data_IF_356306484514
#
_entry.id   IF_356306484514
#
_cell.length_a   1.000
_cell.length_b   1.000
_cell.length_c   1.000
_cell.angle_alpha   90.00
_cell.angle_beta   90.00
_cell.angle_gamma   90.00
#
_symmetry.space_group_name_H-M   'P 1'
#
loop_
_entity.id
_entity.type
_entity.pdbx_description
1 polymer ?
#
# COMPACT_ATOMS: atom_id res chain seq x y z
N UNK A 1 -45.68 13.68 -5.47
CA UNK A 1 -44.98 14.29 -5.07
C UNK A 1 -43.70 13.00 -4.82
N UNK A 2 -43.82 12.17 -4.35
CA UNK A 2 -43.13 10.89 -3.64
C UNK A 2 -42.24 10.57 -5.19
N UNK A 3 -43.28 10.05 -5.83
CA UNK A 3 -42.73 9.42 -7.45
C UNK A 3 -41.72 10.08 -8.07
N UNK A 4 -41.38 11.34 -7.83
CA UNK A 4 -40.35 12.43 -8.48
C UNK A 4 -39.23 12.38 -7.87
N UNK A 5 -39.46 12.58 -6.73
CA UNK A 5 -38.22 12.15 -5.77
C UNK A 5 -37.33 10.47 -5.77
N UNK A 6 -38.35 9.67 -5.82
CA UNK A 6 -37.68 8.81 -6.12
C UNK A 6 -36.74 8.57 -7.40
N UNK A 7 -37.46 8.82 -8.71
CA UNK A 7 -37.20 9.08 -10.19
C UNK A 7 -35.94 10.18 -9.86
N UNK A 8 -35.82 11.02 -9.26
CA UNK A 8 -34.47 11.73 -9.11
C UNK A 8 -33.25 11.29 -8.60
N UNK A 9 -33.35 10.75 -7.21
CA UNK A 9 -32.80 9.55 -6.53
C UNK A 9 -32.55 8.91 -6.80
N UNK A 10 -32.82 7.12 -7.96
CA UNK A 10 -32.37 6.56 -8.30
C UNK A 10 -31.78 7.16 -10.10
N UNK A 11 -31.50 8.17 -10.55
CA UNK A 11 -30.92 8.90 -11.70
C UNK A 11 -29.82 9.18 -11.42
N UNK A 12 -29.98 10.19 -9.81
CA UNK A 12 -28.64 10.62 -9.42
C UNK A 12 -27.61 9.17 -8.67
N UNK A 13 -28.17 8.65 -8.39
CA UNK A 13 -27.64 7.59 -7.70
C UNK A 13 -27.00 6.64 -9.07
N UNK A 14 -27.45 6.48 -10.06
CA UNK A 14 -27.25 5.88 -10.96
C UNK A 14 -25.72 6.62 -11.79
N UNK A 15 -25.65 7.95 -11.58
CA UNK A 15 -24.71 8.86 -12.56
C UNK A 15 -23.55 8.95 -11.25
N UNK A 16 -23.88 8.62 -9.76
CA UNK A 16 -23.00 8.61 -8.94
C UNK A 16 -22.44 7.18 -9.09
N UNK A 17 -23.21 6.17 -9.28
CA UNK A 17 -22.11 4.71 -9.63
C UNK A 17 -21.58 4.96 -10.92
N UNK A 18 -22.19 5.49 -11.82
CA UNK A 18 -20.83 5.14 -13.10
C UNK A 18 -19.49 6.48 -12.41
N UNK A 19 -20.03 7.60 -11.71
CA UNK A 19 -18.56 8.45 -11.92
C UNK A 19 -17.51 8.05 -10.71
N UNK A 20 -18.81 6.70 -10.09
CA UNK A 20 -17.72 6.23 -8.63
C UNK A 20 -16.52 5.26 -9.26
N UNK A 21 -17.31 4.25 -10.19
CA UNK A 21 -17.03 3.30 -10.71
C UNK A 21 -15.79 3.54 -11.34
N UNK A 22 -15.58 4.35 -12.07
CA UNK A 22 -14.83 5.02 -13.15
C UNK A 22 -13.28 5.62 -12.14
N UNK A 23 -13.30 6.18 -10.54
CA UNK A 23 -12.91 7.01 -10.18
C UNK A 23 -12.12 6.05 -9.17
N UNK A 24 -12.69 5.12 -8.64
CA UNK A 24 -12.25 3.81 -7.97
C UNK A 24 -11.43 3.27 -8.01
N UNK A 25 -10.37 2.79 -6.79
CA UNK A 25 -8.83 2.50 -7.48
C UNK A 25 -9.16 1.07 -6.99
N UNK A 26 -7.97 -0.15 -7.27
CA UNK A 26 -8.13 -1.34 -6.62
C UNK A 26 -7.37 -0.75 -5.33
N UNK A 27 -6.75 0.01 -5.20
CA UNK A 27 -5.37 -0.03 -4.12
C UNK A 27 -6.56 -0.22 -2.75
N UNK A 28 -7.57 0.03 -2.71
CA UNK A 28 -8.48 -0.21 -1.74
C UNK A 28 -8.15 -1.65 -1.28
N UNK A 29 -8.75 -2.42 -2.57
CA UNK A 29 -8.95 -3.93 -2.91
C UNK A 29 -7.19 -4.39 -1.82
N UNK A 30 -6.15 -3.67 -2.43
CA UNK A 30 -4.68 -4.18 -1.61
C UNK A 30 -5.22 -3.94 -0.16
N UNK A 31 -5.85 -2.63 -0.12
CA UNK A 31 -6.17 -2.27 1.81
C UNK A 31 -6.88 -3.13 2.32
N UNK A 32 -7.58 -3.93 1.63
CA UNK A 32 -9.19 -4.64 2.22
C UNK A 32 -8.35 -6.08 2.15
N UNK A 33 -7.46 -6.52 1.69
CA UNK A 33 -6.73 -7.80 1.69
C UNK A 33 -5.54 -8.19 2.33
N UNK A 34 -4.88 -6.51 2.50
CA UNK A 34 -3.50 -6.38 3.53
C UNK A 34 -3.57 -5.80 4.01
N UNK A 35 -4.75 -5.72 5.10
CA UNK A 35 -4.73 -4.56 6.50
C UNK A 35 -3.77 -3.89 7.18
N UNK A 36 -2.95 -5.47 7.48
CA UNK A 36 -1.91 -5.02 8.30
C UNK A 36 -0.49 -4.02 7.67
N UNK A 37 -0.36 -4.37 6.14
CA UNK A 37 0.33 -3.37 5.73
C UNK A 37 -0.15 -1.67 5.61
N UNK A 38 -1.46 -1.44 5.61
CA UNK A 38 -1.53 -0.08 5.79
C UNK A 38 -2.19 0.71 7.09
N UNK A 39 -2.81 -0.10 8.00
CA UNK A 39 -2.80 0.51 9.62
C UNK A 39 -1.75 0.36 10.56
N UNK A 40 -1.04 -0.13 10.38
CA UNK A 40 0.06 -0.39 11.15
C UNK A 40 1.04 0.94 11.45
N UNK A 41 0.42 2.04 10.37
CA UNK A 41 1.20 3.65 11.01
C UNK A 41 -0.17 4.49 11.41
N UNK A 42 0.36 4.64 12.65
CA UNK A 42 -0.67 5.62 13.13
C UNK A 42 0.61 6.97 13.44
N UNK A 43 -0.47 7.63 12.46
CA UNK A 43 -0.10 9.18 12.80
C UNK A 43 -1.40 9.57 12.74
N UNK A 44 -1.73 11.00 13.62
CA UNK A 44 -2.62 11.78 13.18
C UNK A 44 -3.81 12.41 11.43
N UNK A 45 -2.33 12.60 11.46
CA UNK A 45 -2.92 13.17 9.65
C UNK A 45 -3.02 11.53 8.89
N UNK A 46 -2.36 10.49 8.97
CA UNK A 46 -3.29 9.27 8.25
C UNK A 46 -4.81 8.76 8.92
N UNK A 47 -4.93 8.77 10.43
CA UNK A 47 -6.14 8.63 11.03
C UNK A 47 -7.25 9.42 10.58
N UNK A 48 -7.15 10.92 10.54
CA UNK A 48 -7.63 12.00 9.89
C UNK A 48 -8.30 11.38 8.28
N UNK A 49 -7.13 10.99 7.47
CA UNK A 49 -7.42 10.58 6.05
C UNK A 49 -8.26 9.93 6.20
N UNK A 50 -7.33 8.66 6.71
CA UNK A 50 -8.28 7.38 6.94
C UNK A 50 -9.80 7.24 6.87
N UNK A 51 -10.44 7.88 8.11
CA UNK A 51 -11.31 7.93 8.53
C UNK A 51 -12.74 9.05 7.81
N UNK A 52 -11.83 9.88 6.87
CA UNK A 52 -12.42 10.68 6.05
C UNK A 52 -12.54 10.10 4.67
N UNK A 53 -11.30 9.49 3.88
CA UNK A 53 -11.49 9.53 2.82
C UNK A 53 -11.54 7.91 2.47
N UNK A 54 -11.71 6.79 3.09
CA UNK A 54 -11.36 5.53 2.96
C UNK A 54 -12.01 4.52 3.40
N UNK A 55 -13.52 5.24 3.51
CA UNK A 55 -14.96 4.60 3.44
C UNK A 55 -15.24 3.68 2.20
N UNK A 56 -15.43 2.46 2.85
CA UNK A 56 -16.06 1.96 1.24
C UNK A 56 -17.06 0.87 1.04
N UNK A 57 -17.97 1.84 1.39
CA UNK A 57 -19.68 1.89 1.58
C UNK A 57 -20.13 2.78 -0.03
N UNK A 58 -19.11 3.08 -0.78
CA UNK A 58 -19.32 3.83 -1.99
C UNK A 58 -19.90 2.77 -3.22
N UNK A 59 -19.57 3.41 -4.62
CA UNK A 59 -19.97 3.11 -5.66
C UNK A 59 -18.37 2.46 -6.05
N UNK A 60 -17.82 0.51 -5.26
CA UNK A 60 -16.76 0.42 -6.15
C UNK A 60 -16.65 -0.64 -6.81
N UNK A 61 -17.75 -0.74 -7.39
CA UNK A 61 -18.01 -2.15 -8.32
C UNK A 61 -17.42 -2.15 -9.43
N UNK A 62 -16.79 -1.35 -10.14
CA UNK A 62 -15.65 -1.22 -11.19
C UNK A 62 -13.91 -1.88 -10.97
N UNK A 63 -13.52 -1.19 -9.51
CA UNK A 63 -12.43 -1.70 -9.26
C UNK A 63 -12.69 -3.15 -8.49
N UNK A 64 -14.01 -3.32 -8.20
CA UNK A 64 -14.08 -4.75 -7.91
C UNK A 64 -13.76 -5.72 -8.78
N UNK A 65 -14.35 -5.76 -9.90
CA UNK A 65 -14.51 -6.27 -11.05
C UNK A 65 -13.42 -6.44 -11.34
N UNK A 66 -12.41 -5.57 -11.84
CA UNK A 66 -11.35 -5.79 -12.39
C UNK A 66 -10.31 -6.14 -11.42
N UNK A 67 -10.62 -6.56 -9.88
CA UNK A 67 -9.69 -7.19 -9.27
C UNK A 67 -10.17 -8.65 -9.22
N UNK A 68 -11.11 -8.77 -9.39
CA UNK A 68 -11.65 -10.59 -9.73
C UNK A 68 -10.85 -10.84 -11.12
N UNK A 69 -11.26 -10.05 -12.10
CA UNK A 69 -10.89 -10.55 -13.16
C UNK A 69 -9.48 -10.89 -13.31
N UNK A 70 -8.41 -10.08 -12.65
CA UNK A 70 -6.90 -10.20 -12.40
C UNK A 70 -6.82 -11.56 -11.42
N UNK A 71 -7.74 -11.81 -10.69
CA UNK A 71 -7.73 -13.03 -10.14
C UNK A 71 -7.64 -13.86 -10.65
N UNK A 72 -9.12 -14.31 -11.83
CA UNK A 72 -9.31 -14.86 -12.83
C UNK A 72 -8.40 -15.61 -14.32
N UNK A 73 -7.35 -14.52 -14.23
CA UNK A 73 -6.37 -14.21 -15.49
C UNK A 73 -5.21 -14.97 -14.78
N UNK A 74 -5.02 -14.61 -13.69
CA UNK A 74 -3.66 -15.18 -12.91
C UNK A 74 -4.29 -16.76 -12.09
N UNK A 75 -5.27 -17.42 -12.59
CA UNK A 75 -5.59 -18.69 -12.15
C UNK A 75 -6.04 -18.85 -11.14
N UNK A 76 -6.38 -17.92 -10.22
CA UNK A 76 -6.98 -18.11 -8.67
C UNK A 76 -8.38 -19.41 -8.44
N UNK A 77 -8.58 -19.11 -9.21
CA UNK A 77 -10.29 -19.92 -9.20
C UNK A 77 -10.23 -21.28 -9.68
N UNK A 78 -8.55 -21.48 -10.45
CA UNK A 78 -9.04 -23.92 -10.33
C UNK A 78 -8.40 -24.25 -9.34
N UNK A 79 -9.05 -23.77 -8.07
CA UNK A 79 -8.89 -24.36 -7.29
C UNK A 79 -6.99 -24.63 -6.30
N UNK A 80 -6.87 -25.40 -5.50
CA UNK A 80 -5.80 -25.51 -4.58
C UNK A 80 -4.24 -25.67 -5.25
N UNK A 81 -3.53 -24.08 -4.98
CA UNK A 81 -1.93 -24.40 -5.04
C UNK A 81 -2.27 -24.35 -6.66
N UNK A 82 -3.32 -24.16 -7.22
CA UNK A 82 -3.31 -23.30 -9.06
C UNK A 82 -3.14 -21.70 -8.48
N UNK A 83 -2.73 -21.23 -9.92
CA UNK A 83 -2.43 -20.13 -10.56
C UNK A 83 -1.26 -18.83 -9.82
N UNK A 84 -1.22 -17.80 -9.79
CA UNK A 84 -0.20 -16.97 -9.59
C UNK A 84 -0.73 -16.03 -8.84
N UNK A 85 0.14 -15.62 -7.96
CA UNK A 85 -0.42 -14.27 -6.87
C UNK A 85 -0.01 -12.88 -7.21
N UNK A 86 1.66 -12.83 -7.99
CA UNK A 86 2.07 -12.16 -8.44
C UNK A 86 1.17 -11.07 -9.78
N UNK A 87 1.07 -9.85 -9.91
CA UNK A 87 0.07 -9.06 -10.53
C UNK A 87 -1.07 -9.40 -10.04
N UNK A 88 -1.70 -9.61 -9.12
CA UNK A 88 -2.73 -9.59 -8.36
C UNK A 88 -3.07 -8.06 -7.36
N UNK A 89 -3.70 -8.26 -6.58
CA UNK A 89 -4.22 -7.14 -5.54
C UNK A 89 -3.60 -7.65 -4.38
N UNK A 90 -3.24 -9.10 -3.75
CA UNK A 90 -2.55 -9.75 -2.89
C UNK A 90 -1.00 -9.35 -3.12
N UNK A 91 0.16 -9.41 -4.47
CA UNK A 91 1.03 -9.26 -4.53
C UNK A 91 1.11 -8.12 -5.95
N UNK A 92 1.49 -6.82 -5.85
CA UNK A 92 1.35 -6.51 -7.15
C UNK A 92 2.78 -6.22 -7.78
N UNK A 93 3.19 -6.46 -9.55
CA UNK A 93 3.61 -6.58 -10.07
C UNK A 93 4.56 -5.16 -10.46
N UNK A 94 5.91 -4.61 -10.30
CA UNK A 94 5.84 -3.49 -10.91
C UNK A 94 6.42 -3.59 -12.47
N UNK A 95 6.67 -5.33 -12.41
CA UNK A 95 7.48 -5.36 -13.94
C UNK A 95 9.21 -5.04 -14.05
N UNK A 96 10.03 -4.73 -12.97
CA UNK A 96 10.67 -3.97 -13.23
C UNK A 96 11.97 -5.54 -13.19
N UNK A 97 13.18 -5.10 -13.20
CA UNK A 97 14.10 -5.62 -13.37
C UNK A 97 15.18 -5.07 -12.51
N UNK A 98 15.92 -6.06 -11.63
CA UNK A 98 17.12 -5.45 -11.22
C UNK A 98 18.56 -6.32 -11.39
N UNK A 99 19.78 -5.13 -11.35
CA UNK A 99 20.90 -5.71 -12.00
C UNK A 99 22.06 -6.05 -11.26
N UNK A 100 22.88 -7.48 -10.99
CA UNK A 100 23.81 -7.68 -9.91
C UNK A 100 24.75 -8.19 -10.38
N UNK A 101 25.91 -7.96 -10.56
CA UNK A 101 27.16 -8.87 -10.82
C UNK A 101 26.90 -9.03 -12.26
N UNK A 102 26.43 -8.30 -13.32
CA UNK A 102 26.03 -8.44 -14.70
C UNK A 102 25.47 -9.34 -14.86
N UNK A 103 24.54 -10.20 -13.83
CA UNK A 103 23.10 -10.75 -14.26
C UNK A 103 21.66 -9.76 -14.19
N UNK A 104 20.84 -9.69 -14.61
CA UNK A 104 19.56 -9.26 -14.58
C UNK A 104 18.56 -10.06 -14.35
N UNK A 105 17.87 -9.58 -13.39
CA UNK A 105 16.53 -10.41 -12.60
C UNK A 105 15.29 -10.11 -12.53
N UNK A 106 14.42 -10.52 -12.16
CA UNK A 106 13.13 -9.33 -12.06
C UNK A 106 12.80 -9.36 -10.66
N UNK A 107 12.42 -8.37 -10.45
CA UNK A 107 11.95 -7.70 -8.98
C UNK A 107 10.81 -8.06 -9.12
N UNK A 108 10.42 -9.29 -7.88
CA UNK A 108 8.87 -9.56 -7.82
C UNK A 108 8.37 -9.67 -6.97
N UNK A 109 8.83 -8.92 -5.67
CA UNK A 109 8.80 -7.71 -4.90
C UNK A 109 9.24 -6.61 -5.09
N UNK A 110 8.27 -5.93 -5.10
CA UNK A 110 9.04 -4.27 -5.33
C UNK A 110 9.03 -3.48 -4.36
N UNK A 111 9.15 -3.88 -2.54
CA UNK A 111 9.02 -3.07 -1.20
C UNK A 111 9.93 -1.88 -0.83
N UNK A 112 11.44 -2.03 -1.26
CA UNK A 112 12.14 -1.22 -1.87
C UNK A 112 12.46 -0.16 -2.62
N UNK A 113 11.78 -0.99 -3.71
CA UNK A 113 11.19 0.13 -4.73
C UNK A 113 9.77 1.09 -4.23
N UNK A 114 9.14 0.35 -3.95
CA UNK A 114 8.00 1.48 -3.33
C UNK A 114 8.54 2.59 -2.56
N UNK A 115 9.92 1.92 -1.54
CA UNK A 115 9.83 2.98 -0.48
C UNK A 115 10.60 4.04 -1.13
N UNK A 116 11.54 3.49 -2.46
CA UNK A 116 12.43 4.44 -2.87
C UNK A 116 11.07 5.33 -3.66
N UNK A 117 10.26 5.36 -4.36
CA UNK A 117 9.63 6.19 -4.77
C UNK A 117 8.43 7.48 -4.15
N UNK A 118 8.34 6.69 -2.60
CA UNK A 118 8.15 7.22 -1.43
C UNK A 118 9.28 8.56 -1.03
N UNK A 119 10.58 8.54 -1.43
CA UNK A 119 11.37 9.69 -1.03
C UNK A 119 11.02 11.00 -1.93
N UNK A 120 11.02 11.84 -1.10
CA UNK A 120 10.91 13.43 -2.06
C UNK A 120 11.94 14.07 -1.54
N UNK A 121 12.12 14.97 -2.57
CA UNK A 121 13.39 16.63 -2.70
C UNK A 121 12.59 17.33 -1.45
N UNK A 122 11.16 17.54 -1.69
CA UNK A 122 10.59 18.37 -0.64
C UNK A 122 10.60 17.98 0.84
N UNK A 123 10.41 16.67 0.96
CA UNK A 123 10.66 16.13 2.44
C UNK A 123 11.88 16.13 2.86
N UNK A 124 13.16 16.21 1.97
CA UNK A 124 14.79 15.81 2.51
C UNK A 124 14.98 16.95 2.76
N UNK A 125 15.00 18.34 2.23
CA UNK A 125 15.28 19.42 2.34
C UNK A 125 14.90 20.02 3.50
N UNK A 126 14.01 19.56 4.23
CA UNK A 126 13.34 20.28 5.34
C UNK A 126 13.64 19.75 6.84
N UNK A 127 14.66 18.65 6.54
CA UNK A 127 15.45 17.97 7.41
C UNK A 127 16.57 18.18 8.11
N UNK A 128 17.40 18.93 8.69
CA UNK A 128 18.75 19.86 8.58
C UNK A 128 19.58 18.44 9.63
N UNK A 129 18.94 17.27 9.27
CA UNK A 129 20.19 16.34 9.73
C UNK A 129 20.85 15.20 9.17
N UNK A 130 19.81 15.14 7.65
CA UNK A 130 20.91 14.82 6.55
C UNK A 130 21.82 15.56 6.11
N UNK A 131 23.29 14.78 5.58
CA UNK A 131 24.23 15.99 5.75
C UNK A 131 23.43 16.61 4.66
N UNK A 132 24.14 18.10 4.49
CA UNK A 132 23.94 18.98 3.91
C UNK A 132 24.71 18.86 2.49
N UNK A 133 24.37 18.30 1.20
CA UNK A 133 24.51 18.92 0.30
C UNK A 133 25.97 19.23 0.23
N UNK A 134 26.74 18.86 -0.71
CA UNK A 134 27.99 19.58 -1.32
C UNK A 134 26.86 20.65 -2.31
N UNK A 135 26.83 21.86 -1.38
CA UNK A 135 26.26 22.75 -2.51
C UNK A 135 27.29 23.51 -2.87
N UNK A 136 28.25 23.25 -2.65
CA UNK A 136 29.88 23.75 -3.60
C UNK A 136 29.31 23.39 -5.13
N UNK A 137 28.56 22.50 -5.74
CA UNK A 137 28.52 22.52 -7.43
C UNK A 137 27.28 22.92 -7.52
N UNK A 138 26.53 24.10 -6.63
CA UNK A 138 25.11 24.20 -6.72
C UNK A 138 25.31 25.75 -6.59
N UNK A 139 26.52 26.42 -6.11
CA UNK A 139 26.30 27.81 -6.03
C UNK A 139 26.93 28.55 -7.51
N UNK A 140 27.01 27.49 -8.60
CA UNK A 140 26.71 28.52 -9.65
C UNK A 140 25.10 28.84 -10.10
N UNK A 141 24.38 29.55 -9.38
CA UNK A 141 23.38 30.01 -9.88
C UNK A 141 22.60 29.92 -11.06
N UNK A 142 23.26 29.18 -12.05
CA UNK A 142 22.74 29.83 -13.45
C UNK A 142 22.56 28.04 -13.92
N UNK A 143 22.66 27.11 -13.62
CA UNK A 143 21.65 25.93 -13.95
C UNK A 143 20.77 25.36 -13.62
N UNK A 144 19.90 26.28 -13.99
CA UNK A 144 18.12 25.49 -14.27
C UNK A 144 18.16 24.15 -15.04
N UNK A 145 18.40 23.31 -14.32
CA UNK A 145 17.79 22.00 -14.61
C UNK A 145 16.54 22.17 -15.35
N UNK A 146 15.95 21.13 -15.95
CA UNK A 146 15.07 20.56 -16.66
C UNK A 146 14.09 19.89 -15.92
N UNK A 147 14.79 19.42 -15.51
CA UNK A 147 14.50 17.56 -14.67
C UNK A 147 15.59 17.27 -13.83
N UNK A 148 15.65 17.08 -12.45
CA UNK A 148 16.38 15.83 -11.73
C UNK A 148 16.43 15.05 -11.13
N UNK A 149 17.32 13.53 -11.71
CA UNK A 149 17.13 12.75 -11.80
C UNK A 149 17.29 11.83 -9.89
N UNK A 150 16.62 10.93 -9.46
CA UNK A 150 17.03 10.82 -7.93
C UNK A 150 17.53 9.50 -7.39
N UNK A 151 19.22 9.43 -7.04
CA UNK A 151 20.10 8.44 -7.51
C UNK A 151 19.62 7.74 -5.77
N UNK A 152 18.86 7.22 -4.97
CA UNK A 152 18.37 6.51 -3.51
C UNK A 152 19.29 4.97 -4.04
N UNK A 153 20.31 5.57 -2.62
CA UNK A 153 21.14 4.26 -2.24
C UNK A 153 20.56 3.72 -1.02
N UNK A 154 20.00 2.36 -0.95
CA UNK A 154 19.92 1.41 0.53
C UNK A 154 20.60 0.55 0.74
N UNK A 155 21.20 0.89 2.03
CA UNK A 155 22.07 -0.18 2.75
C UNK A 155 21.21 -1.06 3.51
N UNK A 156 20.82 -2.28 3.29
CA UNK A 156 20.72 -3.80 4.23
C UNK A 156 21.28 -4.25 4.93
N UNK A 157 21.55 -4.54 6.32
CA UNK A 157 21.94 -5.45 6.99
C UNK A 157 20.87 -6.44 7.73
N UNK A 158 21.93 -7.33 8.50
CA UNK A 158 20.87 -7.99 9.59
C UNK A 158 21.32 -7.33 11.25
N UNK A 159 20.03 -6.81 11.62
CA UNK A 159 19.73 -6.66 12.85
C UNK A 159 20.05 -6.75 13.88
N UNK A 160 21.40 -6.78 14.50
CA UNK A 160 22.08 -7.19 16.00
C UNK A 160 21.29 -7.22 17.31
N UNK A 161 21.15 -8.75 17.52
CA UNK A 161 20.09 -8.01 18.90
C UNK A 161 21.87 -7.65 19.55
N UNK A 162 20.94 -6.53 20.20
CA UNK A 162 21.90 -5.59 21.85
C UNK A 162 23.26 -4.89 21.06
N UNK A 163 23.36 -4.74 19.89
CA UNK A 163 24.50 -3.51 19.44
C UNK A 163 24.31 -2.28 19.54
N UNK A 164 24.36 -1.85 20.04
CA UNK A 164 24.43 0.32 19.96
C UNK A 164 25.12 0.01 18.65
N UNK A 165 23.71 0.29 17.45
CA UNK A 165 24.58 0.97 16.24
C UNK A 165 24.99 2.42 17.28
N UNK A 166 26.60 3.11 16.64
CA UNK A 166 26.67 4.06 17.42
C UNK A 166 25.76 5.26 17.21
N UNK A 167 26.27 5.90 18.61
CA UNK A 167 25.73 6.96 18.83
C UNK A 167 25.13 7.95 17.94
N UNK A 168 23.76 8.33 17.94
CA UNK A 168 22.84 9.63 17.62
C UNK A 168 21.70 8.81 16.49
N UNK A 169 21.74 7.52 16.54
CA UNK A 169 20.53 7.54 15.09
C UNK A 169 19.13 6.60 15.48
N UNK A 170 18.34 7.05 16.00
CA UNK A 170 16.62 6.99 16.26
C UNK A 170 16.47 5.72 15.25
N UNK A 171 16.54 4.56 16.45
CA UNK A 171 15.94 3.40 15.32
C UNK A 171 14.48 3.28 15.58
N UNK A 172 14.20 3.17 14.35
CA UNK A 172 12.52 2.76 14.29
C UNK A 172 12.00 1.02 13.83
N UNK A 173 11.31 0.46 14.92
CA UNK A 173 11.02 -0.67 14.28
C UNK A 173 9.49 -0.93 13.81
N UNK A 174 9.59 -1.49 13.11
CA UNK A 174 8.40 -1.78 11.42
C UNK A 174 8.07 -3.19 11.60
N UNK A 175 7.00 -3.84 11.71
CA UNK A 175 6.14 -5.05 11.90
C UNK A 175 5.11 -5.02 10.72
N UNK A 176 5.16 -6.14 9.93
CA UNK A 176 3.80 -6.19 9.22
C UNK A 176 3.25 -7.55 9.32
N UNK A 177 3.75 -8.34 10.08
CA UNK A 177 3.41 -9.71 10.59
C UNK A 177 2.36 -10.40 11.84
N UNK A 178 2.10 -8.97 12.00
CA UNK A 178 1.16 -9.14 13.60
C UNK A 178 -0.24 -8.19 12.99
N UNK A 179 -1.19 -8.95 13.54
CA UNK A 179 -2.38 -7.99 13.52
C UNK A 179 -2.50 -7.15 15.10
N UNK A 180 -2.50 -6.21 14.82
CA UNK A 180 -2.17 -4.98 15.87
C UNK A 180 -3.72 -4.61 16.18
N UNK A 181 -3.65 -3.80 17.54
CA UNK A 181 -5.24 -3.33 18.13
C UNK A 181 -5.05 -1.47 17.31
N UNK A 182 -3.98 -1.28 16.97
CA UNK A 182 -4.00 -0.45 15.76
C UNK A 182 -4.80 -0.47 14.45
N UNK A 183 -4.47 -1.95 13.84
CA UNK A 183 -5.34 -2.41 12.48
C UNK A 183 -6.84 -2.34 12.33
N UNK A 184 -7.42 -2.52 13.97
CA UNK A 184 -8.68 -2.85 14.56
C UNK A 184 -9.18 -1.48 14.17
N UNK A 185 -8.22 -0.03 14.87
CA UNK A 185 -8.37 0.71 15.13
C UNK A 185 -8.46 1.42 13.58
N UNK A 186 -7.94 1.41 12.72
CA UNK A 186 -7.34 2.26 11.60
C UNK A 186 -8.89 1.31 10.74
N UNK A 187 -9.55 -0.03 10.76
CA UNK A 187 -10.40 -0.26 9.96
C UNK A 187 -11.57 0.60 10.14
N UNK A 188 -12.05 0.63 12.03
CA UNK A 188 -13.07 1.04 12.43
C UNK A 188 -12.88 2.67 11.93
N UNK A 189 -11.97 3.31 12.24
CA UNK A 189 -11.79 4.70 11.28
C UNK A 189 -12.28 4.95 9.93
N UNK A 190 -11.87 4.07 9.09
CA UNK A 190 -11.73 4.14 7.77
C UNK A 190 -13.48 4.03 7.64
N UNK A 191 -14.62 3.43 8.51
CA UNK A 191 -15.76 3.48 8.54
C UNK A 191 -16.55 4.59 9.46
N UNK A 192 -16.29 4.90 9.84
CA UNK A 192 -16.71 6.31 10.54
C UNK A 192 -17.59 6.96 10.15
N UNK A 193 -17.62 7.63 8.82
CA UNK A 193 -18.71 8.60 8.03
C UNK A 193 -19.55 7.33 7.97
N UNK A 194 -19.59 6.37 7.13
CA UNK A 194 -20.64 5.13 6.60
C UNK A 194 -21.16 4.50 8.67
N UNK A 195 -20.30 4.92 9.83
CA UNK A 195 -21.52 4.39 11.17
C UNK A 195 -22.27 5.80 11.31
N UNK A 196 -21.70 6.77 11.23
CA UNK A 196 -22.51 8.26 11.13
C UNK A 196 -23.53 8.35 10.44
N UNK A 197 -23.50 7.75 9.65
CA UNK A 197 -24.68 7.82 8.59
C UNK A 197 -25.72 6.54 8.69
N UNK A 198 -25.16 5.57 9.40
CA UNK A 198 -25.55 4.37 10.01
C UNK A 198 -26.55 4.93 11.37
N UNK A 199 -26.20 6.08 12.28
CA UNK A 199 -26.21 6.45 13.42
C UNK A 199 -27.73 7.50 12.96
N UNK A 200 -27.43 8.22 12.08
CA UNK A 200 -28.09 9.46 11.24
C UNK A 200 -29.34 8.72 10.76
N UNK A 201 -29.47 7.12 10.22
CA UNK A 201 -30.44 6.40 9.89
C UNK A 201 -31.47 5.78 10.65
N UNK A 202 -31.38 5.41 12.27
CA UNK A 202 -32.08 5.47 13.24
C UNK A 202 -32.59 6.39 13.52
N UNK A 203 -32.22 7.35 14.01
CA UNK A 203 -32.99 8.51 14.15
C UNK A 203 -34.08 9.07 13.39
N UNK A 204 -33.92 8.49 11.79
CA UNK A 204 -34.85 9.10 10.56
C UNK A 204 -35.99 7.59 10.51
N UNK A 205 -36.39 6.82 11.46
CA UNK A 205 -36.32 5.47 11.33
C UNK A 205 -36.50 4.48 10.46
N UNK A 206 -34.91 4.49 9.62
CA UNK A 206 -34.24 4.09 8.58
C UNK A 206 -33.51 2.70 9.32
N UNK A 207 -33.77 2.16 9.95
CA UNK A 207 -33.12 0.92 11.12
C UNK A 207 -32.82 0.13 9.79
N UNK A 208 -33.14 -0.62 8.88
CA UNK A 208 -32.75 -1.47 8.24
C UNK A 208 -31.36 -0.66 7.15
N UNK A 209 -31.51 0.30 7.13
CA UNK A 209 -30.50 1.28 6.01
C UNK A 209 -29.14 1.43 6.79
N UNK A 210 -29.50 1.63 8.72
CA UNK A 210 -28.27 1.42 9.57
C UNK A 210 -27.53 -0.02 9.61
N UNK A 211 -28.51 -1.00 9.35
CA UNK A 211 -27.64 -2.55 9.34
C UNK A 211 -27.11 -2.15 8.05
N UNK A 212 -27.46 -1.88 6.86
CA UNK A 212 -26.76 -1.88 5.03
C UNK A 212 -25.09 -1.06 5.42
N UNK A 213 -25.69 0.21 5.72
CA UNK A 213 -24.22 1.15 5.82
C UNK A 213 -23.18 0.48 7.17
N UNK A 214 -23.08 -0.50 7.72
CA UNK A 214 -22.79 -1.48 8.59
C UNK A 214 -21.52 -2.54 7.77
N UNK A 215 -22.41 -2.99 6.57
CA UNK A 215 -22.05 -3.87 6.03
C UNK A 215 -20.45 -3.86 5.73
N UNK A 216 -20.15 -2.93 4.86
CA UNK A 216 -18.54 -2.59 4.64
C UNK A 216 -17.76 -2.84 5.82
N UNK A 217 -17.92 -2.29 7.09
CA UNK A 217 -17.48 -2.72 8.26
C UNK A 217 -17.03 -4.00 8.41
N UNK A 218 -18.10 -4.74 8.42
CA UNK A 218 -18.57 -6.06 8.77
C UNK A 218 -17.58 -6.98 7.72
N UNK A 219 -17.57 -6.62 6.23
CA UNK A 219 -16.59 -7.07 5.29
C UNK A 219 -14.74 -6.84 5.14
N UNK A 220 -14.55 -5.64 6.15
CA UNK A 220 -13.33 -5.10 6.04
C UNK A 220 -13.30 -6.17 7.51
N UNK A 221 -14.06 -6.24 8.48
CA UNK A 221 -13.09 -6.99 9.84
C UNK A 221 -13.08 -8.78 9.25
N UNK A 222 -14.47 -9.26 8.65
CA UNK A 222 -14.09 -10.21 8.06
C UNK A 222 -12.91 -10.91 7.05
N UNK A 223 -12.29 -9.83 6.08
CA UNK A 223 -11.34 -9.60 5.60
C UNK A 223 -10.06 -9.91 6.55
N UNK A 224 -10.16 -9.08 7.72
CA UNK A 224 -8.71 -9.28 8.43
C UNK A 224 -9.15 -10.40 9.27
N UNK A 225 -9.72 -11.15 9.59
CA UNK A 225 -10.30 -12.62 10.41
C UNK A 225 -9.23 -13.53 9.14
N UNK A 226 -9.81 -13.29 7.84
CA UNK A 226 -9.82 -14.18 6.95
C UNK A 226 -8.49 -13.79 6.30
N UNK A 227 -7.62 -12.85 6.65
CA UNK A 227 -6.17 -12.24 5.98
C UNK A 227 -5.41 -13.51 5.52
N UNK A 228 -4.92 -13.59 4.25
CA UNK A 228 -3.71 -14.15 3.68
C UNK A 228 -2.68 -14.44 4.24
N UNK A 229 -2.20 -15.61 4.79
CA UNK A 229 -0.77 -15.47 5.98
C UNK A 229 0.18 -15.24 4.61
N UNK A 230 1.11 -14.43 4.89
CA UNK A 230 2.20 -14.18 3.88
C UNK A 230 3.71 -14.50 4.29
N UNK A 231 4.75 -14.38 3.69
CA UNK A 231 5.89 -15.38 4.21
C UNK A 231 6.62 -13.59 4.68
N UNK A 232 7.08 -13.79 5.67
CA UNK A 232 7.72 -12.74 6.32
C UNK A 232 9.46 -12.66 5.96
N UNK A 233 10.34 -12.70 7.32
CA UNK A 233 11.28 -12.11 6.67
C UNK A 233 11.93 -13.55 7.25
N UNK A 234 12.56 -13.74 6.65
CA UNK A 234 13.80 -15.15 6.56
C UNK A 234 14.45 -15.69 8.11
N UNK A 235 15.07 -16.82 8.19
CA UNK A 235 15.97 -16.91 9.56
C UNK A 235 17.32 -16.86 9.00
N UNK A 236 17.86 -16.56 9.88
CA UNK A 236 19.21 -16.50 9.69
C UNK A 236 19.62 -18.16 9.21
N UNK A 237 19.65 -19.12 9.98
CA UNK A 237 19.78 -20.48 9.11
C UNK A 237 19.39 -20.49 7.73
N UNK A 238 18.57 -19.97 7.68
CA UNK A 238 18.07 -19.84 5.39
C UNK A 238 18.74 -18.92 5.00
N UNK A 239 19.13 -18.14 5.47
CA UNK A 239 19.38 -17.18 4.59
C UNK A 239 21.14 -17.45 4.20
N UNK A 240 21.92 -18.39 5.28
CA UNK A 240 23.20 -18.75 5.16
C UNK A 240 22.61 -20.00 4.10
N UNK A 241 22.07 -21.25 4.02
CA UNK A 241 21.73 -21.64 3.03
C UNK A 241 21.41 -21.25 1.48
N UNK A 242 21.40 -20.41 1.59
CA UNK A 242 20.84 -19.11 0.23
C UNK A 242 22.05 -18.72 -0.02
N UNK A 243 23.63 -18.29 0.62
CA UNK A 243 25.01 -17.80 0.36
C UNK A 243 25.34 -17.33 1.53
N UNK A 244 26.59 -16.55 1.42
CA UNK A 244 27.64 -16.10 2.60
C UNK A 244 26.75 -15.00 2.99
N UNK A 245 26.53 -14.71 4.27
CA UNK A 245 26.74 -13.35 4.69
C UNK A 245 27.48 -12.20 4.67
N UNK A 246 28.77 -12.85 4.80
CA UNK A 246 29.43 -11.94 4.82
C UNK A 246 29.80 -11.16 3.30
N UNK A 247 29.35 -11.55 2.38
CA UNK A 247 29.70 -10.62 1.29
C UNK A 247 29.01 -9.83 0.78
N UNK A 248 29.40 -9.08 0.59
CA UNK A 248 28.28 -7.45 0.29
C UNK A 248 27.86 -7.25 -1.06
N UNK A 249 27.16 -7.41 -2.15
CA UNK A 249 26.36 -7.07 -3.13
C UNK A 249 25.85 -6.22 -3.64
N UNK A 250 26.08 -5.96 -4.89
CA UNK A 250 25.24 -4.15 -5.05
C UNK A 250 24.58 -4.35 -5.74
N UNK A 251 23.07 -4.26 -5.83
CA UNK A 251 22.17 -4.52 -6.73
C UNK A 251 21.64 -3.03 -7.29
N UNK A 252 21.25 -3.01 -8.99
CA UNK A 252 20.82 -1.67 -9.21
C UNK A 252 19.40 -2.12 -10.21
N UNK A 253 18.62 -1.08 -9.66
CA UNK A 253 17.07 -0.95 -10.61
C UNK A 253 17.16 0.68 -11.02
N UNK A 254 16.77 0.41 -12.15
CA UNK A 254 16.25 1.81 -12.57
C UNK A 254 14.98 1.50 -13.04
N UNK A 255 14.00 2.98 -12.59
CA UNK A 255 13.05 3.04 -12.58
C UNK A 255 12.38 4.69 -13.96
N UNK A 256 11.93 4.50 -15.25
CA UNK A 256 12.17 5.47 -15.98
C UNK A 256 11.36 6.96 -15.11
N UNK A 257 10.55 6.38 -14.36
CA UNK A 257 9.39 7.88 -13.73
C UNK A 257 9.95 8.33 -12.40
N UNK A 258 11.00 7.19 -11.22
CA UNK A 258 11.64 7.87 -9.95
C UNK A 258 13.10 7.63 -10.00
N UNK A 259 13.75 7.47 -11.31
CA UNK A 259 15.24 7.52 -11.06
C UNK A 259 16.04 5.63 -11.02
N UNK A 260 17.04 5.94 -10.13
CA UNK A 260 17.60 4.78 -9.47
C UNK A 260 17.72 4.76 -8.44
N UNK A 261 17.59 3.40 -8.14
CA UNK A 261 17.75 3.03 -6.80
C UNK A 261 18.85 1.89 -7.03
N UNK A 262 19.67 2.18 -5.38
CA UNK A 262 20.91 1.18 -5.69
C UNK A 262 20.74 0.39 -4.50
N UNK A 263 20.67 -0.89 -4.12
CA UNK A 263 20.64 -1.39 -2.57
C UNK A 263 21.97 -2.29 -2.57
N UNK A 264 22.74 -1.77 -1.50
CA UNK A 264 23.96 -3.09 -0.71
C UNK A 264 23.79 -3.52 0.24
N UNK A 265 24.19 -4.90 -0.06
CA UNK A 265 23.93 -5.57 1.65
C UNK A 265 24.05 -6.73 0.99
N UNK A 266 24.15 -7.92 2.06
CA UNK A 266 24.34 -9.48 1.98
C UNK A 266 23.22 -9.97 1.03
N UNK A 267 23.75 -10.65 -0.15
CA UNK A 267 23.58 -11.03 -1.23
C UNK A 267 21.73 -11.91 -0.84
N UNK A 268 21.58 -12.99 0.19
CA UNK A 268 20.50 -13.47 0.58
C UNK A 268 19.51 -12.18 1.52
N UNK A 269 20.18 -11.49 2.03
CA UNK A 269 19.18 -10.25 2.35
C UNK A 269 18.36 -9.31 1.64
N UNK A 270 19.56 -9.28 0.62
CA UNK A 270 18.72 -8.07 -0.34
C UNK A 270 17.29 -9.08 -1.57
N UNK A 271 18.01 -10.07 -1.69
CA UNK A 271 17.36 -11.24 -2.52
C UNK A 271 15.90 -11.59 -2.15
N UNK A 272 15.74 -11.84 -0.75
CA UNK A 272 14.40 -12.17 -0.22
C UNK A 272 13.31 -11.41 -0.36
N UNK A 273 13.60 -10.17 -0.73
CA UNK A 273 12.97 -8.61 -1.18
C UNK A 273 12.71 -8.96 -2.30
N UNK A 274 13.11 -9.24 -3.15
CA UNK A 274 12.74 -9.79 -4.71
C UNK A 274 12.07 -11.06 -4.99
N UNK A 275 11.81 -11.84 -4.07
CA UNK A 275 11.40 -13.11 -4.46
C UNK A 275 10.53 -13.41 -3.38
N UNK A 276 10.84 -13.29 -1.84
CA UNK A 276 9.40 -14.25 -1.12
C UNK A 276 9.12 -13.38 -0.46
N UNK A 277 9.19 -12.16 -0.05
CA UNK A 277 8.95 -11.71 1.16
C UNK A 277 7.12 -10.78 0.85
N UNK A 278 6.43 -10.89 1.52
CA UNK A 278 5.08 -10.48 1.37
C UNK A 278 4.24 -11.60 0.62
N UNK A 279 4.95 -12.79 0.02
CA UNK A 279 4.76 -13.74 -1.09
C UNK A 279 3.42 -14.73 -0.32
N UNK A 280 1.98 -14.44 -0.55
CA UNK A 280 1.10 -15.01 -0.14
C UNK A 280 1.61 -16.89 0.11
N UNK A 281 0.96 -17.32 1.06
CA UNK A 281 1.28 -18.31 1.64
C UNK A 281 0.25 -19.33 1.09
N UNK A 282 0.21 -20.74 0.37
CA UNK A 282 -0.45 -21.59 0.15
C UNK A 282 -0.77 -23.17 0.39
N UNK A 283 0.23 -23.44 1.21
CA UNK A 283 0.62 -25.15 1.71
C UNK A 283 -0.83 -25.71 2.68
N UNK A 284 -1.57 -25.09 2.99
CA UNK A 284 -2.31 -25.29 3.96
C UNK A 284 -4.07 -25.26 3.39
N UNK A 285 -4.78 -25.92 3.74
CA UNK A 285 -6.48 -25.93 3.56
C UNK A 285 -6.95 -24.59 4.15
N UNK A 286 -6.31 -23.99 4.96
CA UNK A 286 -7.38 -22.87 5.61
C UNK A 286 -6.44 -21.71 4.92
N UNK A 287 -5.45 -21.88 4.44
CA UNK A 287 -5.04 -20.64 3.18
C UNK A 287 -5.76 -20.69 1.61
N UNK A 288 -6.48 -22.01 1.60
CA UNK A 288 -7.17 -21.67 0.22
C UNK A 288 -8.85 -21.54 0.96
N UNK A 289 -9.22 -21.73 1.98
CA UNK A 289 -10.42 -21.06 2.64
C UNK A 289 -10.66 -19.52 3.00
N UNK A 290 -9.53 -18.96 3.18
CA UNK A 290 -8.52 -18.09 3.54
C UNK A 290 -9.29 -16.77 1.64
N UNK A 291 -8.47 -17.55 1.15
CA UNK A 291 -8.26 -17.06 -0.66
C UNK A 291 -9.81 -17.19 -0.99
N UNK A 292 -10.75 -17.85 -0.60
CA UNK A 292 -11.87 -17.82 -1.07
C UNK A 292 -12.73 -17.11 -0.69
N UNK A 293 -12.67 -17.12 1.00
CA UNK A 293 -13.08 -16.21 1.48
C UNK A 293 -13.39 -14.48 1.17
N UNK A 294 -11.73 -14.28 0.65
CA UNK A 294 -11.23 -12.73 0.21
C UNK A 294 -11.79 -12.48 -0.97
N UNK A 295 -12.11 -13.67 -2.11
CA UNK A 295 -12.76 -13.55 -3.48
C UNK A 295 -14.31 -13.17 -3.17
N UNK A 296 -14.56 -14.19 -2.41
CA UNK A 296 -16.34 -13.83 -2.10
C UNK A 296 -16.58 -12.56 -1.09
N UNK A 297 -15.30 -11.73 -0.44
CA UNK A 297 -15.63 -10.41 0.38
C UNK A 297 -15.23 -9.62 -1.14
N UNK A 298 -14.53 -9.54 -1.92
CA UNK A 298 -14.68 -8.71 -3.36
C UNK A 298 -15.39 -8.63 -4.06
N UNK A 299 -16.66 -9.55 -4.02
CA UNK A 299 -17.28 -10.08 -5.03
C UNK A 299 -18.61 -9.00 -4.04
N UNK A 300 -18.56 -9.56 -2.96
CA UNK A 300 -19.39 -8.68 -2.41
C UNK A 300 -19.63 -7.14 -2.40
N UNK A 301 -18.66 -6.89 -2.54
CA UNK A 301 -18.65 -4.96 -3.09
C UNK A 301 -19.12 -5.00 -4.10
N UNK A 302 -18.94 -5.92 -5.09
CA UNK A 302 -19.37 -6.05 -6.50
C UNK A 302 -21.25 -5.17 -6.27
N UNK A 303 -21.39 -6.50 -5.78
CA UNK A 303 -23.24 -6.07 -5.34
C UNK A 303 -23.61 -5.17 -4.40
N UNK A 304 -22.80 -4.70 -3.38
CA UNK A 304 -22.84 -3.84 -2.61
C UNK A 304 -24.18 -2.33 -3.19
N UNK A 305 -23.37 -1.98 -4.18
CA UNK A 305 -23.80 -0.40 -4.50
C UNK A 305 -25.25 -1.04 -5.15
N UNK A 306 -25.12 -1.71 -6.44
CA UNK A 306 -26.30 -1.94 -7.00
C UNK A 306 -27.82 -2.21 -6.11
N UNK A 307 -27.59 -3.51 -4.86
CA UNK A 307 -28.24 -3.40 -3.98
C UNK A 307 -28.51 -2.37 -3.50
N UNK A 308 -28.00 -1.22 -3.09
CA UNK A 308 -28.26 0.39 -2.76
C UNK A 308 -29.27 0.75 -3.57
N UNK A 309 -28.86 0.59 -4.64
CA UNK A 309 -29.32 1.70 -5.67
C UNK A 309 -30.86 0.89 -5.93
N UNK A 310 -31.01 -0.68 -6.12
CA UNK A 310 -32.54 -1.34 -6.21
C UNK A 310 -32.86 -1.18 -4.93
N UNK A 311 -32.27 -1.12 -4.09
CA UNK A 311 -33.44 -0.97 -2.39
C UNK A 311 -33.17 0.63 -2.69
N UNK A 312 -33.03 1.63 -2.88
CA UNK A 312 -33.63 2.87 -3.08
C UNK A 312 -35.25 2.65 -3.35
N UNK A 313 -35.90 2.24 -4.05
CA UNK A 313 -36.90 2.12 -4.48
C UNK A 313 -38.09 1.68 -3.23
N UNK A 314 -37.43 1.17 -2.17
CA UNK A 314 -38.58 1.42 -1.07
C UNK A 314 -37.68 1.85 0.23
N UNK A 315 -37.24 2.98 0.06
CA UNK A 315 -36.68 3.67 1.02
C UNK A 315 -37.51 5.17 0.72
N UNK A 316 -38.39 5.34 1.91
CA UNK A 316 -38.93 6.75 2.07
C UNK A 316 -37.59 7.93 2.07
N UNK A 317 -38.62 8.97 1.79
CA UNK A 317 -37.58 10.30 0.57
C UNK A 317 -36.14 10.66 1.81
N UNK A 318 -36.70 10.95 3.13
CA UNK A 318 -35.35 11.58 3.68
C UNK A 318 -34.12 10.64 3.98
N UNK A 319 -34.66 8.99 3.93
CA UNK A 319 -33.43 7.90 3.74
C UNK A 319 -33.47 7.72 2.45
N UNK A 320 -33.60 8.21 1.18
CA UNK A 320 -33.18 8.44 -0.05
C UNK A 320 -31.97 9.48 0.26
N UNK A 321 -32.36 10.39 0.30
CA UNK A 321 -31.58 11.47 0.64
C UNK A 321 -29.87 11.77 1.24
N UNK A 322 -30.63 10.57 2.48
CA UNK A 322 -29.62 10.53 3.43
C UNK A 322 -28.55 9.74 2.73
N UNK A 323 -28.77 8.49 2.02
CA UNK A 323 -28.17 7.39 1.37
C UNK A 323 -27.46 8.11 -0.11
N UNK A 324 -28.02 9.31 -0.79
CA UNK A 324 -27.27 9.73 -1.87
C UNK A 324 -26.30 10.76 -1.68
N UNK A 325 -26.73 11.49 -0.51
CA UNK A 325 -25.81 12.34 0.28
C UNK A 325 -24.41 11.78 0.47
N UNK A 326 -24.64 10.31 1.10
CA UNK A 326 -23.44 9.76 1.42
C UNK A 326 -22.82 9.10 0.03
N UNK A 327 -23.10 8.37 -0.60
CA UNK A 327 -22.97 8.04 -2.05
C UNK A 327 -22.25 8.81 -2.49
N UNK A 328 -22.94 10.68 -2.51
CA UNK A 328 -21.66 11.77 -3.35
C UNK A 328 -20.31 12.04 -2.31
N UNK A 329 -20.66 12.01 -1.08
CA UNK A 329 -19.77 12.14 -0.19
C UNK A 329 -18.30 11.24 -0.79
N UNK A 330 -18.94 9.45 -0.88
CA UNK A 330 -17.60 8.66 -0.78
C UNK A 330 -16.90 8.71 -2.48
N UNK A 331 -17.87 9.43 -3.56
CA UNK A 331 -17.16 9.48 -4.68
C UNK A 331 -16.37 10.89 -4.86
N UNK A 332 -17.07 11.47 -4.00
CA UNK A 332 -16.24 13.13 -3.57
C UNK A 332 -14.47 13.01 -3.27
N UNK A 333 -15.00 11.88 -2.08
CA UNK A 333 -13.67 11.25 -0.89
C UNK A 333 -12.72 10.55 -2.21
N UNK A 334 -13.03 10.26 -3.16
CA UNK A 334 -12.38 8.83 -3.71
C UNK A 334 -11.45 9.93 -5.17
N UNK A 335 -12.21 10.74 -5.88
CA UNK A 335 -11.47 11.80 -6.28
C UNK A 335 -10.42 12.84 -5.51
N UNK A 336 -10.64 13.34 -4.45
CA UNK A 336 -9.78 14.09 -3.83
C UNK A 336 -8.31 12.98 -3.61
N UNK A 337 -8.77 11.85 -2.90
CA UNK A 337 -7.69 11.11 -2.92
C UNK A 337 -7.27 10.50 -4.20
N UNK A 338 -8.01 10.78 -5.33
CA UNK A 338 -6.80 10.22 -6.69
C UNK A 338 -6.46 11.54 -7.30
N UNK A 339 -6.77 12.39 -6.91
CA UNK A 339 -6.23 13.90 -7.18
C UNK A 339 -5.01 14.47 -6.55
N UNK A 340 -4.82 13.77 -5.06
CA UNK A 340 -4.14 14.60 -4.36
C UNK A 340 -2.92 12.99 -4.58
N UNK A 341 -2.73 12.17 -4.88
CA UNK A 341 -2.40 10.98 -5.14
C UNK A 341 -1.95 10.16 -3.49
N UNK A 342 -3.11 10.37 -2.94
CA UNK A 342 -2.99 9.50 -1.23
C UNK A 342 -3.77 8.14 -1.14
N UNK A 343 -3.44 7.25 -2.23
CA UNK A 343 -4.28 5.98 -2.45
C UNK A 343 -3.23 5.08 -1.45
N UNK A 344 -1.70 5.58 -1.51
CA UNK A 344 -0.77 4.68 -0.49
C UNK A 344 -1.03 5.09 0.72
N UNK A 345 -1.82 6.24 1.03
CA UNK A 345 -1.90 6.81 2.31
C UNK A 345 -1.78 5.58 3.65
N UNK A 346 -0.77 5.70 4.25
CA UNK A 346 -0.78 4.67 5.37
C UNK A 346 0.18 2.93 5.15
N UNK A 347 0.34 2.79 4.09
CA UNK A 347 1.08 2.25 4.04
C UNK A 347 2.21 1.86 4.84
N UNK A 348 3.11 0.21 4.84
CA UNK A 348 4.48 0.52 5.14
C UNK A 348 5.35 1.11 4.75
N UNK A 349 5.38 1.01 3.46
CA UNK A 349 6.55 1.71 2.43
C UNK A 349 6.59 3.32 3.06
N UNK A 350 5.24 3.69 2.67
CA UNK A 350 5.38 5.40 3.06
C UNK A 350 5.74 5.62 4.26
N UNK A 351 5.50 4.65 5.47
CA UNK A 351 6.25 4.79 6.83
C UNK A 351 7.58 4.37 7.11
N UNK A 352 8.35 4.12 6.21
CA UNK A 352 9.55 3.36 5.69
C UNK A 352 9.98 4.59 5.19
N UNK A 353 9.80 4.80 4.25
CA UNK A 353 10.68 6.45 3.56
C UNK A 353 10.44 7.30 4.44
N UNK A 354 9.56 7.48 4.71
CA UNK A 354 9.19 8.75 6.24
C UNK A 354 10.42 8.81 6.98
N UNK A 355 10.24 7.62 7.77
CA UNK A 355 11.49 7.58 8.95
C UNK A 355 12.87 7.34 8.19
N UNK A 356 13.03 6.75 7.27
CA UNK A 356 14.75 6.85 6.69
C UNK A 356 14.73 8.18 5.90
N UNK A 357 13.94 8.85 5.64
CA UNK A 357 13.97 10.50 5.23
C UNK A 357 14.21 11.26 6.49
N UNK A 358 14.06 11.36 7.72
CA UNK A 358 14.47 11.70 9.05
C UNK A 358 15.69 11.33 9.10
N UNK A 359 16.58 10.73 8.81
CA UNK A 359 17.51 9.60 8.99
C UNK A 359 17.82 9.07 10.15
N UNK A 360 16.62 8.30 10.70
CA UNK A 360 16.65 7.26 11.25
C UNK A 360 16.97 5.94 10.50
N UNK A 361 17.75 5.22 11.03
CA UNK A 361 17.63 4.04 10.58
C UNK A 361 15.98 2.75 11.30
N UNK A 362 15.63 2.32 10.09
CA UNK A 362 14.82 1.30 9.92
C UNK A 362 14.75 -0.10 9.86
N UNK A 363 14.16 -0.82 11.24
CA UNK A 363 14.27 -2.31 11.82
C UNK A 363 13.07 -2.60 11.24
N UNK A 364 13.38 -3.55 10.45
CA UNK A 364 11.73 -4.14 9.68
C UNK A 364 12.14 -5.74 10.48
N UNK A 365 10.92 -6.08 10.73
CA UNK A 365 10.83 -7.31 12.33
C UNK A 365 10.02 -8.45 11.61
N UNK A 366 10.15 -9.67 11.82
CA UNK A 366 8.76 -10.88 11.22
C UNK A 366 9.42 -11.78 12.66
N UNK A 367 8.20 -12.13 12.74
CA UNK A 367 7.99 -13.23 14.25
C UNK A 367 8.74 -14.12 14.48
N UNK A 368 9.47 -14.69 13.00
CA UNK A 368 9.92 -15.96 12.62
C UNK A 368 11.36 -15.76 12.07
N UNK A 369 11.33 -14.36 11.71
CA UNK A 369 12.76 -14.15 10.97
C UNK A 369 13.85 -13.40 11.64
N UNK A 370 14.91 -13.23 11.23
CA UNK A 370 15.92 -12.21 11.63
C UNK A 370 15.47 -10.78 10.76
N UNK A 371 15.73 -9.55 11.65
CA UNK A 371 15.48 -8.21 11.60
C UNK A 371 16.20 -8.25 10.75
N UNK A 372 15.67 -7.05 9.22
CA UNK A 372 16.61 -6.63 8.80
C UNK A 372 16.54 -4.99 9.11
N UNK A 373 17.77 -4.33 9.16
CA UNK A 373 18.19 -3.31 9.25
C UNK A 373 18.61 -2.07 7.79
N UNK A 374 17.79 -1.14 7.79
CA UNK A 374 17.81 -0.04 6.73
C UNK A 374 18.35 1.41 6.72
N UNK A 375 19.47 1.60 5.88
CA UNK A 375 19.64 2.96 6.24
C UNK A 375 19.51 3.50 4.32
N UNK A 376 18.86 4.40 4.80
CA UNK A 376 18.68 5.69 3.13
C UNK A 376 19.74 6.87 3.35
N UNK A 377 20.12 6.76 1.89
CA UNK A 377 21.17 7.94 1.36
C UNK A 377 20.66 8.38 0.18
N UNK A 378 20.46 9.82 -0.39
CA UNK A 378 19.95 10.14 -1.80
C UNK A 378 20.59 10.91 -2.12
N UNK A 379 20.85 11.05 -3.89
CA UNK A 379 21.78 12.39 -4.26
C UNK A 379 20.55 12.39 -5.51
N UNK A 380 20.66 13.53 -5.87
CA UNK A 380 20.19 14.58 -7.17
C UNK A 380 20.99 14.76 -7.97
N UNK A 381 20.84 14.22 -9.21
CA UNK A 381 21.68 14.61 -10.47
C UNK A 381 21.28 15.44 -11.57
N UNK A 382 21.84 15.46 -12.34
CA UNK A 382 21.18 16.79 -13.43
C UNK A 382 20.94 16.38 -14.70
N UNK A 383 20.97 14.54 -15.04
CA UNK A 383 20.52 14.10 -16.37
C UNK A 383 20.74 12.27 -16.32
N UNK A 384 20.35 11.98 -16.93
CA UNK A 384 20.31 10.14 -16.79
C UNK A 384 21.39 9.77 -17.04
N UNK A 385 23.26 10.33 -17.81
CA UNK A 385 23.90 10.04 -17.62
C UNK A 385 25.04 10.33 -16.71
N UNK A 386 24.69 11.27 -15.86
CA UNK A 386 25.17 11.36 -14.21
C UNK A 386 24.89 10.79 -13.56
N UNK A 387 23.62 10.17 -13.48
CA UNK A 387 22.61 9.12 -12.80
C UNK A 387 23.89 7.82 -13.43
N UNK A 388 23.84 7.59 -14.30
CA UNK A 388 24.62 6.24 -14.55
C UNK A 388 26.34 6.20 -14.01
N UNK A 389 26.68 7.48 -14.55
CA UNK A 389 28.18 7.40 -13.90
C UNK A 389 27.95 7.36 -12.47
N UNK A 390 27.30 8.19 -11.86
CA UNK A 390 27.17 7.91 -9.81
C UNK A 390 26.88 6.54 -9.67
N UNK A 391 25.80 5.62 -10.50
CA UNK A 391 25.37 4.66 -10.11
C UNK A 391 26.96 3.33 -10.47
N UNK A 392 27.63 3.72 -11.29
CA UNK A 392 28.88 2.72 -11.81
C UNK A 392 29.72 3.03 -10.45
N UNK A 393 29.83 4.59 -9.91
CA UNK A 393 30.75 4.49 -9.01
C UNK A 393 30.89 3.85 -7.82
N UNK A 394 29.47 3.84 -7.40
CA UNK A 394 28.16 3.23 -6.44
C UNK A 394 28.95 1.69 -6.57
N UNK A 395 28.72 1.20 -7.71
CA UNK A 395 29.14 -0.18 -8.00
C UNK A 395 30.39 -0.41 -7.61
N UNK A 396 31.40 0.35 -7.91
CA UNK A 396 32.75 0.03 -8.31
C UNK A 396 33.04 -0.53 -9.54
N UNK A 397 32.76 0.11 -10.38
CA UNK A 397 32.90 -0.11 -11.98
C UNK A 397 33.33 1.50 -12.57
#
# INVERSE_FOLDING_TARGET
MSDQSSVLSGTLGTILGYLGGEVAEEVLFERLLWPERFYNDFSSSIFIKGSLLFSMGGPLHAAALKTLDQLREQGLYYGNRRGNFLGTPFYDDLKLSYESSGNTDAVRNAFWVRVSRCVSRSSLSRNKRLPKFDMEDIQDDTFRFRSLQTVNYITLGIGKQGGMSGQDSAVTYVQEDKVTWRTVLGILASESMALATAILAIFIDGWWVAIYMVVPLILKMAALIGSVSREGLERLSELEKRGSLDTIETFRIFDSTHGYLVITGPKPVVTQFFRHYGHPTRYTTLGRFREVLSIVIVYSFVLYFPFGLITNIWMDSPIQYLWLAYQLYTVFAMHIVRLLGWQGCGRTEERVARELMLGKTVRLQSQHGEDVEASLWTTFVPNISSGEETVRRLMGE
#
